data_IF_292347929272
#
_entry.id   IF_292347929272
#
_cell.length_a   1.000
_cell.length_b   1.000
_cell.length_c   1.000
_cell.angle_alpha   90.00
_cell.angle_beta   90.00
_cell.angle_gamma   90.00
#
_symmetry.space_group_name_H-M   'P 1'
#
loop_
_entity.id
_entity.type
_entity.pdbx_description
1 polymer ?
#
# COMPACT_ATOMS: atom_id res chain seq x y z
N UNK A 1 13.09 20.19 -17.89
CA UNK A 1 11.18 20.85 -17.01
C UNK A 1 11.27 20.17 -16.01
N UNK A 2 11.43 21.28 -14.69
CA UNK A 2 11.57 21.11 -13.95
C UNK A 2 9.76 20.88 -13.08
N UNK A 3 9.58 19.72 -12.28
CA UNK A 3 8.20 19.17 -11.95
C UNK A 3 7.99 20.38 -10.53
N UNK A 4 6.82 21.13 -10.80
CA UNK A 4 6.45 22.12 -9.81
C UNK A 4 5.95 21.99 -8.37
N UNK A 5 5.58 20.31 -8.51
CA UNK A 5 5.21 20.14 -7.08
C UNK A 5 6.30 19.59 -6.13
N UNK A 6 8.00 19.40 -6.29
CA UNK A 6 8.60 18.90 -5.55
C UNK A 6 9.20 20.41 -4.26
N UNK A 7 8.25 20.59 -3.56
CA UNK A 7 8.38 20.94 -1.98
C UNK A 7 8.95 19.71 -1.94
N UNK A 8 10.34 19.34 -1.32
CA UNK A 8 11.37 18.52 -1.05
C UNK A 8 10.76 18.12 0.62
N UNK A 9 9.95 17.54 1.07
CA UNK A 9 9.92 17.40 2.39
C UNK A 9 9.61 15.74 2.28
N UNK A 10 10.78 15.03 2.65
CA UNK A 10 11.04 13.69 2.44
C UNK A 10 9.91 12.99 3.77
N UNK A 11 9.47 11.95 3.72
CA UNK A 11 8.74 11.27 4.62
C UNK A 11 9.29 11.01 5.80
N UNK A 12 9.25 11.49 6.97
CA UNK A 12 9.87 11.28 8.29
C UNK A 12 9.24 10.02 8.77
N UNK A 13 10.14 8.76 9.65
CA UNK A 13 9.28 7.89 10.02
C UNK A 13 8.78 8.07 10.89
N UNK A 14 9.40 8.58 12.25
CA UNK A 14 9.21 9.47 13.17
C UNK A 14 7.57 10.38 13.21
N UNK A 15 7.52 11.37 12.08
CA UNK A 15 6.14 12.01 11.49
C UNK A 15 5.14 10.96 11.62
N UNK A 16 5.65 9.66 10.72
CA UNK A 16 4.65 9.08 9.83
C UNK A 16 4.00 8.61 11.29
N UNK A 17 4.78 7.97 12.37
CA UNK A 17 4.31 6.88 13.42
C UNK A 17 3.20 7.78 14.48
N UNK A 18 4.00 9.02 14.82
CA UNK A 18 2.96 10.01 15.58
C UNK A 18 2.03 10.17 14.68
N UNK A 19 1.87 10.15 13.28
CA UNK A 19 0.25 10.52 12.08
C UNK A 19 -0.49 9.41 12.61
N UNK A 20 -0.08 8.27 12.20
CA UNK A 20 -0.30 7.23 12.95
C UNK A 20 -0.98 6.85 14.19
N UNK A 21 -0.45 7.06 15.03
CA UNK A 21 -0.86 6.92 16.31
C UNK A 21 -2.07 7.77 16.63
N UNK A 22 -2.01 8.88 16.30
CA UNK A 22 -3.05 9.84 16.83
C UNK A 22 -4.41 9.56 15.78
N UNK A 23 -4.50 9.10 13.93
CA UNK A 23 -4.93 8.74 13.49
C UNK A 23 -5.93 7.36 13.89
N UNK A 24 -5.27 6.51 14.82
CA UNK A 24 -5.69 5.16 15.13
C UNK A 24 -6.37 5.25 16.93
N UNK A 25 -5.90 6.67 17.16
CA UNK A 25 -6.76 6.53 18.63
C UNK A 25 -7.91 7.69 18.28
N UNK A 26 -7.70 8.13 16.87
CA UNK A 26 -9.22 9.01 16.55
C UNK A 26 -10.15 7.77 15.75
N UNK A 27 -9.46 6.79 15.77
CA UNK A 27 -11.11 5.70 14.63
C UNK A 27 -10.51 5.71 13.60
N UNK A 28 -9.46 6.61 13.24
CA UNK A 28 -9.63 6.95 11.43
C UNK A 28 -8.70 5.96 10.47
N UNK A 29 -8.13 5.30 11.53
CA UNK A 29 -7.72 3.80 10.39
C UNK A 29 -8.42 2.83 11.31
N UNK A 30 -9.01 1.85 10.02
CA UNK A 30 -9.53 0.48 10.13
C UNK A 30 -8.77 -0.93 10.04
N UNK A 31 -8.95 -1.87 10.20
CA UNK A 31 -8.50 -2.77 9.78
C UNK A 31 -9.70 -4.11 9.03
N UNK A 32 -10.91 -3.67 8.48
CA UNK A 32 -12.10 -4.34 8.18
C UNK A 32 -11.84 -5.79 7.46
N UNK A 33 -12.38 -6.50 7.91
CA UNK A 33 -12.03 -8.31 7.46
C UNK A 33 -12.72 -8.83 6.67
N UNK A 34 -13.83 -7.95 5.98
CA UNK A 34 -14.49 -8.54 4.64
C UNK A 34 -14.50 -8.76 3.49
N UNK A 35 -13.34 -8.46 3.51
CA UNK A 35 -12.33 -8.76 2.23
C UNK A 35 -11.06 -10.11 2.10
N UNK A 36 -10.88 -10.31 3.35
CA UNK A 36 -9.93 -11.26 4.01
C UNK A 36 -10.37 -12.88 3.48
N UNK A 37 -9.23 -13.31 2.79
CA UNK A 37 -9.99 -14.82 2.25
C UNK A 37 -10.98 -14.45 0.78
N UNK A 38 -11.07 -13.21 0.05
CA UNK A 38 -11.51 -13.23 -1.25
C UNK A 38 -10.32 -13.53 -2.62
N UNK A 39 -10.36 -14.25 -3.04
CA UNK A 39 -9.88 -14.88 -4.55
C UNK A 39 -10.45 -13.14 -5.75
N UNK A 40 -9.28 -12.05 -5.55
CA UNK A 40 -9.25 -11.18 -6.81
C UNK A 40 -8.78 -11.42 -7.43
N UNK A 41 -9.23 -10.95 -8.55
CA UNK A 41 -8.21 -10.87 -9.94
C UNK A 41 -7.76 -9.31 -10.79
N UNK A 42 -6.39 -9.06 -10.92
CA UNK A 42 -5.38 -7.83 -10.71
C UNK A 42 -4.73 -8.34 -12.32
N UNK A 43 -4.83 -7.10 -13.10
CA UNK A 43 -4.31 -7.52 -14.19
C UNK A 43 -4.09 -8.88 -14.99
N UNK A 44 -5.02 -9.69 -14.62
CA UNK A 44 -5.25 -11.18 -14.74
C UNK A 44 -4.21 -12.10 -14.45
N UNK A 45 -3.96 -11.75 -13.02
CA UNK A 45 -3.66 -12.64 -11.99
C UNK A 45 -4.45 -13.12 -10.83
N UNK A 46 -4.17 -14.11 -10.15
CA UNK A 46 -4.93 -14.41 -9.13
C UNK A 46 -4.65 -14.17 -7.73
N UNK A 47 -5.12 -13.52 -7.02
CA UNK A 47 -4.25 -13.04 -5.19
C UNK A 47 -5.42 -13.64 -4.54
N UNK A 48 -5.17 -14.12 -3.50
CA UNK A 48 -6.31 -13.84 -2.21
C UNK A 48 -5.30 -12.97 -1.04
N UNK A 49 -6.53 -11.74 -0.59
CA UNK A 49 -6.52 -10.81 0.33
C UNK A 49 -6.35 -11.59 1.49
N UNK A 50 -5.21 -11.15 2.20
CA UNK A 50 -5.02 -11.62 3.97
C UNK A 50 -4.91 -10.48 4.64
N UNK A 51 -5.05 -8.78 4.22
CA UNK A 51 -5.22 -7.78 4.99
C UNK A 51 -5.78 -6.74 4.19
N UNK A 52 -6.62 -6.06 4.86
CA UNK A 52 -7.20 -4.87 4.34
C UNK A 52 -6.98 -3.55 5.37
N UNK A 53 -6.22 -2.64 4.79
CA UNK A 53 -6.33 -1.66 5.73
C UNK A 53 -6.83 -0.12 5.42
N UNK A 54 -8.14 0.37 5.87
CA UNK A 54 -9.02 1.87 5.28
C UNK A 54 -8.63 2.97 6.68
N UNK A 55 -8.67 3.91 5.36
CA UNK A 55 -8.46 5.53 6.93
C UNK A 55 -10.22 5.51 6.96
N UNK A 56 -10.59 6.51 7.55
CA UNK A 56 -11.98 6.67 8.07
C UNK A 56 -12.58 7.12 6.64
N UNK A 57 -13.66 7.57 5.97
CA UNK A 57 -14.26 7.87 5.15
C UNK A 57 -15.11 9.02 5.57
N UNK A 58 -13.68 10.21 5.35
CA UNK A 58 -14.23 11.63 5.18
C UNK A 58 -14.45 11.58 3.63
N UNK A 59 -15.53 11.98 2.97
CA UNK A 59 -15.91 12.11 1.95
C UNK A 59 -14.67 13.07 1.08
N UNK A 60 -14.16 12.26 0.10
CA UNK A 60 -12.74 12.89 -0.63
C UNK A 60 -13.45 13.05 -1.65
N UNK A 61 -13.04 14.70 -2.16
CA UNK A 61 -13.88 15.32 -3.72
C UNK A 61 -12.95 14.50 -4.84
N UNK A 62 -11.86 14.26 -4.60
CA UNK A 62 -10.70 13.73 -5.84
C UNK A 62 -11.28 12.17 -6.07
N UNK A 63 -10.83 11.69 -7.11
CA UNK A 63 -10.86 10.35 -7.61
C UNK A 63 -9.59 9.92 -7.18
N UNK A 64 -9.34 8.63 -6.47
CA UNK A 64 -8.23 8.10 -5.98
C UNK A 64 -6.75 7.62 -7.02
N UNK A 65 -5.95 8.05 -6.72
CA UNK A 65 -4.73 6.89 -7.56
C UNK A 65 -4.76 5.54 -6.74
N UNK A 66 -4.45 4.87 -7.60
CA UNK A 66 -3.96 3.73 -7.38
C UNK A 66 -3.01 3.66 -7.48
N UNK A 67 -1.30 2.47 -6.02
CA UNK A 67 -0.44 2.50 -6.40
C UNK A 67 -0.34 0.99 -6.25
N UNK A 68 -0.05 -0.04 -7.44
CA UNK A 68 0.29 -1.20 -7.46
C UNK A 68 1.43 -1.64 -7.64
N UNK A 69 1.85 -2.36 -6.28
CA UNK A 69 3.46 -3.19 -5.75
C UNK A 69 3.23 -4.36 -6.00
N UNK A 70 4.42 -5.05 -6.71
CA UNK A 70 4.55 -6.31 -6.66
C UNK A 70 5.99 -6.74 -6.60
N UNK A 71 6.14 -8.17 -5.89
CA UNK A 71 7.17 -9.00 -5.12
C UNK A 71 7.54 -9.88 -4.77
N UNK A 72 8.53 -10.41 -4.50
CA UNK A 72 8.41 -11.62 -3.85
C UNK A 72 9.54 -11.63 -2.95
N UNK A 73 9.75 -12.23 -1.80
CA UNK A 73 10.25 -11.65 -0.57
C UNK A 73 11.65 -12.85 -0.40
N UNK A 74 12.90 -12.17 0.19
CA UNK A 74 13.99 -13.15 0.19
C UNK A 74 13.58 -14.03 1.81
N UNK A 75 13.67 -15.02 1.17
CA UNK A 75 14.02 -16.05 2.27
C UNK A 75 12.88 -16.27 3.14
N UNK A 76 12.10 -15.99 3.29
CA UNK A 76 10.42 -16.37 4.13
C UNK A 76 9.88 -16.74 3.93
N UNK A 77 9.04 -17.81 4.00
CA UNK A 77 7.81 -18.26 3.45
C UNK A 77 6.29 -17.41 3.79
N UNK A 78 5.28 -17.78 3.13
CA UNK A 78 4.46 -16.53 2.67
C UNK A 78 3.17 -16.35 4.41
N UNK A 79 3.47 -17.74 5.12
CA UNK A 79 2.78 -17.77 6.32
C UNK A 79 3.40 -16.87 7.64
N UNK A 80 4.85 -16.65 7.20
CA UNK A 80 5.54 -15.89 8.23
C UNK A 80 5.55 -14.56 7.90
N UNK A 81 5.24 -13.83 6.39
CA UNK A 81 4.96 -12.65 6.03
C UNK A 81 4.02 -12.38 6.56
N UNK A 82 2.90 -12.92 6.31
CA UNK A 82 1.72 -12.44 6.58
C UNK A 82 1.38 -11.76 8.34
N UNK A 83 2.25 -12.43 9.01
CA UNK A 83 2.46 -11.55 10.60
C UNK A 83 3.62 -10.57 10.53
N UNK A 84 4.94 -11.06 9.69
CA UNK A 84 5.71 -9.35 10.28
C UNK A 84 5.35 -8.57 8.82
N UNK A 85 4.40 -8.81 8.23
CA UNK A 85 3.28 -7.70 7.22
C UNK A 85 2.75 -6.44 8.14
N UNK A 86 2.41 -6.83 9.47
CA UNK A 86 2.43 -5.59 10.42
C UNK A 86 3.15 -4.83 10.79
N UNK A 87 3.94 -5.29 10.65
CA UNK A 87 5.96 -4.28 11.43
C UNK A 87 5.77 -2.70 10.52
N UNK A 88 5.83 -2.65 9.11
CA UNK A 88 5.76 -1.90 8.15
C UNK A 88 4.19 -0.97 8.99
N UNK A 89 3.15 -1.50 8.84
CA UNK A 89 2.31 -1.07 9.06
C UNK A 89 1.93 0.48 9.58
N UNK A 90 2.85 0.82 10.41
CA UNK A 90 2.90 2.48 11.51
C UNK A 90 3.46 3.57 10.61
N UNK A 91 4.49 2.89 9.84
CA UNK A 91 5.27 3.50 9.25
C UNK A 91 4.44 4.28 7.76
N UNK A 92 4.37 3.59 7.02
CA UNK A 92 3.00 4.03 5.73
C UNK A 92 1.94 4.63 5.65
N UNK A 93 1.23 3.90 7.08
CA UNK A 93 -0.53 4.26 7.41
C UNK A 93 -0.11 5.65 8.16
N UNK A 94 0.73 6.27 8.28
CA UNK A 94 0.92 7.53 8.90
C UNK A 94 0.96 8.40 7.96
N UNK A 95 1.47 7.93 6.86
CA UNK A 95 1.71 8.90 5.14
C UNK A 95 0.65 9.49 5.17
N UNK A 96 0.65 10.60 4.78
CA UNK A 96 -0.09 12.12 4.68
C UNK A 96 -0.77 11.66 2.64
N UNK A 97 -2.34 11.45 2.84
CA UNK A 97 -2.60 11.03 1.65
C UNK A 97 -2.89 9.61 1.35
N UNK A 98 -2.48 8.33 2.28
CA UNK A 98 -3.27 7.31 2.23
C UNK A 98 -4.87 7.49 2.35
N UNK A 99 -5.27 6.65 1.63
CA UNK A 99 -6.96 6.24 1.50
C UNK A 99 -6.74 5.10 2.02
N UNK A 100 -6.43 3.60 1.61
CA UNK A 100 -6.14 2.37 1.65
C UNK A 100 -5.30 1.52 1.17
N UNK A 101 -5.29 0.55 1.70
CA UNK A 101 -4.50 -0.85 1.84
C UNK A 101 -4.86 -2.06 1.21
N UNK A 102 -4.94 -2.69 -0.04
CA UNK A 102 -5.13 -4.54 0.07
C UNK A 102 -3.62 -4.91 0.07
N UNK A 103 -3.67 -6.09 0.79
CA UNK A 103 -2.54 -6.87 1.20
C UNK A 103 -3.10 -8.21 0.20
N UNK A 104 -2.03 -8.54 -1.19
CA UNK A 104 -2.32 -9.45 -1.70
C UNK A 104 -1.57 -10.49 -1.86
N UNK A 105 -1.60 -11.93 -2.06
CA UNK A 105 -0.90 -13.38 -2.12
C UNK A 105 -1.01 -14.06 -3.40
N UNK A 106 -0.36 -14.03 -4.31
CA UNK A 106 -0.84 -15.45 -4.94
C UNK A 106 0.52 -16.51 -4.55
N UNK A 107 -0.59 -17.80 -3.61
CA UNK A 107 -0.01 -18.33 -2.68
C UNK A 107 0.60 -19.38 -3.98
N UNK A 108 0.96 -20.00 -5.27
CA UNK A 108 1.24 -20.86 -6.35
C UNK A 108 2.82 -20.33 -6.41
N UNK A 109 2.71 -19.05 -6.98
CA UNK A 109 4.38 -18.29 -7.21
C UNK A 109 4.40 -17.46 -6.01
N UNK A 110 4.08 -17.41 -4.98
CA UNK A 110 4.53 -16.77 -3.58
C UNK A 110 4.64 -15.51 -3.89
N UNK A 111 4.00 -14.98 -4.83
CA UNK A 111 3.79 -12.70 -5.31
C UNK A 111 3.06 -12.50 -4.15
N UNK A 112 3.87 -11.54 -3.79
CA UNK A 112 3.09 -10.42 -2.75
C UNK A 112 2.79 -9.37 -3.46
N UNK A 113 1.45 -9.07 -3.82
CA UNK A 113 0.97 -7.78 -3.99
C UNK A 113 0.54 -6.48 -3.19
N UNK A 114 0.48 -5.47 -3.02
CA UNK A 114 -0.19 -3.91 -2.65
C UNK A 114 -0.64 -3.02 -3.42
N UNK A 115 -2.17 -3.16 -3.39
CA UNK A 115 -3.15 -2.57 -3.63
C UNK A 115 -3.37 -1.41 -2.82
N UNK A 116 -3.07 -0.04 -3.18
CA UNK A 116 -3.03 1.20 -2.51
C UNK A 116 -3.92 2.37 -3.06
N UNK A 117 -4.90 2.93 -2.57
CA UNK A 117 -5.53 4.06 -3.01
C UNK A 117 -4.73 5.40 -2.15
N UNK A 118 -4.19 6.21 -2.79
CA UNK A 118 -3.55 7.69 -2.63
C UNK A 118 -4.39 8.83 -2.50
N UNK A 119 -4.16 10.15 -2.12
CA UNK A 119 -5.41 11.11 -2.26
C UNK A 119 -5.04 12.02 -3.15
N UNK A 120 -3.54 11.93 -4.07
CA UNK A 120 -3.48 12.52 -5.86
C UNK A 120 -1.79 11.51 -6.15
N UNK A 121 -1.37 11.85 -7.52
CA UNK A 121 -0.57 11.40 -8.07
C UNK A 121 0.95 11.21 -7.46
N UNK A 122 0.88 13.03 -6.89
CA UNK A 122 2.22 13.16 -6.30
C UNK A 122 2.09 12.37 -4.99
N UNK A 123 1.00 11.82 -3.70
CA UNK A 123 1.31 11.59 -3.39
C UNK A 123 1.81 9.93 -3.35
N UNK A 124 1.03 8.97 -4.65
CA UNK A 124 1.52 8.02 -4.54
C UNK A 124 2.81 7.96 -5.00
N UNK A 125 3.78 8.96 -5.35
CA UNK A 125 5.15 9.08 -6.55
C UNK A 125 6.02 9.56 -4.92
N UNK A 126 5.64 9.90 -4.08
CA UNK A 126 6.36 9.79 -2.79
C UNK A 126 6.48 9.30 -1.88
N UNK A 127 5.15 8.48 -2.17
CA UNK A 127 5.34 7.13 -1.10
C UNK A 127 6.25 5.61 -1.93
N UNK A 128 6.51 5.85 -3.71
CA UNK A 128 7.46 5.11 -4.17
C UNK A 128 8.60 5.68 -3.63
N UNK A 129 9.11 7.19 -3.35
CA UNK A 129 10.78 6.96 -2.84
C UNK A 129 10.77 7.01 -1.91
N UNK A 130 9.90 6.62 -0.59
CA UNK A 130 9.65 6.92 0.94
C UNK A 130 10.34 5.71 1.54
N UNK A 131 10.87 5.69 2.74
CA UNK A 131 11.85 4.99 3.60
C UNK A 131 10.83 3.39 3.88
N UNK A 132 9.40 3.90 3.85
CA UNK A 132 8.98 2.61 3.84
C UNK A 132 8.71 1.69 1.99
N UNK A 133 8.89 2.26 1.48
CA UNK A 133 9.11 1.64 0.26
C UNK A 133 10.51 1.37 0.28
N UNK A 134 11.30 2.01 0.27
CA UNK A 134 12.92 1.26 0.97
C UNK A 134 13.30 0.34 1.82
N UNK A 135 12.34 0.22 2.86
CA UNK A 135 12.30 -1.08 4.12
C UNK A 135 11.45 -2.06 2.76
N UNK A 136 10.42 -1.98 2.42
CA UNK A 136 9.93 -2.87 2.10
C UNK A 136 10.98 -3.80 0.38
N UNK A 137 11.29 -2.98 -0.20
CA UNK A 137 12.36 -3.97 -1.05
C UNK A 137 13.53 -4.42 -0.43
N UNK A 138 13.97 -3.61 0.59
CA UNK A 138 14.98 -4.40 1.42
C UNK A 138 15.02 -6.24 1.67
N UNK A 139 13.54 -5.63 1.94
CA UNK A 139 12.96 -7.48 2.09
C UNK A 139 12.54 -8.02 0.96
N UNK A 140 12.80 -7.63 -0.06
CA UNK A 140 12.13 -8.20 -1.17
C UNK A 140 13.71 -9.07 -1.66
N UNK A 141 13.20 -10.31 -2.51
CA UNK A 141 13.91 -11.19 -3.00
C UNK A 141 14.80 -9.69 -4.59
N UNK A 142 15.73 -10.06 -4.91
CA UNK A 142 16.75 -8.71 -5.77
C UNK A 142 16.06 -8.93 -6.94
N UNK A 143 15.65 -8.15 -7.59
CA UNK A 143 14.88 -8.05 -9.14
C UNK A 143 13.62 -7.75 -9.07
N UNK A 144 12.74 -8.51 -7.91
CA UNK A 144 11.68 -8.99 -7.38
C UNK A 144 10.59 -7.80 -7.42
N UNK A 145 10.77 -6.47 -7.40
CA UNK A 145 10.05 -5.08 -6.62
C UNK A 145 9.66 -4.72 -8.09
N UNK A 146 8.23 -4.96 -8.27
CA UNK A 146 7.93 -4.14 -9.80
C UNK A 146 6.58 -2.80 -9.13
N UNK A 147 6.69 -1.46 -9.14
CA UNK A 147 5.28 -0.91 -9.55
C UNK A 147 4.69 -0.10 -10.14
N UNK A 148 3.08 0.06 -10.04
CA UNK A 148 2.83 1.28 -11.73
C UNK A 148 1.83 2.45 -10.53
N UNK A 149 1.60 3.19 -11.29
CA UNK A 149 0.84 4.66 -10.48
C UNK A 149 -0.26 4.75 -11.79
N UNK A 150 -1.38 4.57 -11.02
CA UNK A 150 -2.65 4.54 -11.85
C UNK A 150 -3.94 5.98 -11.44
N UNK A 151 -3.31 7.27 -11.81
CA UNK A 151 -4.28 8.26 -11.51
C UNK A 151 -5.63 7.81 -12.07
N UNK A 152 -6.24 8.89 -11.24
CA UNK A 152 -7.57 8.67 -11.42
C UNK A 152 -8.42 7.17 -10.94
N UNK A 153 -7.63 6.12 -10.29
CA UNK A 153 -8.54 4.67 -10.99
C UNK A 153 -8.64 4.77 -9.47
N UNK A 154 -9.71 4.12 -9.11
CA UNK A 154 -9.80 3.46 -7.94
C UNK A 154 -10.04 1.88 -7.60
N UNK A 155 -9.50 1.55 -6.68
CA UNK A 155 -9.22 0.04 -6.38
C UNK A 155 -10.15 -1.10 -6.96
N UNK A 156 -11.20 -1.04 -6.80
CA UNK A 156 -12.41 -1.53 -7.59
C UNK A 156 -12.29 -1.80 -8.92
N UNK A 157 -12.24 -0.71 -9.71
CA UNK A 157 -11.84 -0.81 -10.87
C UNK A 157 -10.38 -1.67 -11.38
N UNK A 158 -9.78 -1.99 -10.44
CA UNK A 158 -8.39 -2.76 -10.31
C UNK A 158 -8.86 -4.35 -10.34
N UNK A 159 -9.36 -4.71 -8.97
CA UNK A 159 -10.04 -5.84 -8.33
C UNK A 159 -10.67 -6.53 -9.96
N UNK A 160 -11.71 -6.14 -10.68
CA UNK A 160 -12.43 -6.62 -11.77
C UNK A 160 -11.63 -6.85 -12.99
N UNK A 161 -10.71 -6.78 -13.20
CA UNK A 161 -9.56 -7.22 -14.11
C UNK A 161 -9.11 -8.55 -14.48
#
# INVERSE_FOLDING_TARGET
MSRPWATDRRFSPFASLASFVRLALAGEVRFPRGRVGETVRVDGREYTVFRELVHGSRERPDPPTVFLVRFRLARMPPSLNRLFSWLPVPFFAGLPGLRSKLWLVDESTEEFAGLYEWASPAAAERYADSFAMRFMTKRAAPGSVGYEIRPDTRREAVLGQ
#
